data_IF_664991976306
#
_entry.id   IF_664991976306
#
_cell.length_a   1.000
_cell.length_b   1.000
_cell.length_c   1.000
_cell.angle_alpha   90.00
_cell.angle_beta   90.00
_cell.angle_gamma   90.00
#
_symmetry.space_group_name_H-M   'P 1'
#
loop_
_entity.id
_entity.type
_entity.pdbx_description
1 polymer ?
#
# COMPACT_ATOMS: atom_id res chain seq x y z
N UNK A 1 -6.58 27.71 3.28
CA UNK A 1 -7.16 26.71 2.91
C UNK A 1 -5.71 25.76 3.60
N UNK A 2 -4.58 26.01 3.29
CA UNK A 2 -3.44 25.01 4.15
C UNK A 2 -3.35 25.42 5.67
N UNK A 3 -3.76 26.44 6.10
CA UNK A 3 -3.44 26.45 7.30
C UNK A 3 -4.74 26.30 8.13
N UNK A 4 -5.85 26.09 7.87
CA UNK A 4 -6.66 25.67 8.10
C UNK A 4 -6.84 23.42 8.77
N UNK A 5 -6.14 22.98 7.25
CA UNK A 5 -5.98 21.61 7.23
C UNK A 5 -5.07 21.52 8.30
N UNK A 6 -3.57 22.34 8.46
CA UNK A 6 -2.74 22.03 9.35
C UNK A 6 -3.18 21.91 10.99
N UNK A 7 -4.07 23.06 11.27
CA UNK A 7 -4.57 23.61 12.46
C UNK A 7 -5.72 22.60 12.99
N UNK A 8 -6.35 22.35 12.43
CA UNK A 8 -7.92 22.05 12.85
C UNK A 8 -8.04 20.89 13.06
N UNK A 9 -8.52 20.55 14.10
CA UNK A 9 -9.08 18.65 14.40
C UNK A 9 -10.72 18.70 13.39
N UNK A 10 -11.46 20.06 12.74
CA UNK A 10 -12.66 20.02 12.20
C UNK A 10 -12.42 20.91 11.05
N UNK A 11 -13.26 20.94 9.99
CA UNK A 11 -13.39 21.68 9.04
C UNK A 11 -14.61 21.42 8.75
N UNK A 12 -15.81 22.83 8.76
CA UNK A 12 -16.80 23.12 8.16
C UNK A 12 -16.82 23.74 6.71
N UNK A 13 -17.35 23.19 5.49
CA UNK A 13 -17.35 24.21 4.24
C UNK A 13 -18.66 24.70 4.29
N UNK A 14 -19.23 25.63 4.50
CA UNK A 14 -20.46 26.16 3.94
C UNK A 14 -19.92 26.74 2.39
N UNK A 15 -21.40 27.08 1.74
CA UNK A 15 -22.02 27.53 0.74
C UNK A 15 -23.20 28.38 0.74
N UNK A 16 -23.44 29.65 0.39
CA UNK A 16 -25.00 30.12 0.59
C UNK A 16 -25.20 30.35 1.52
N UNK A 17 -25.16 29.75 3.29
CA UNK A 17 -25.46 29.40 4.58
C UNK A 17 -25.39 28.44 4.55
N UNK A 18 -25.13 27.60 3.24
CA UNK A 18 -25.65 25.72 4.00
C UNK A 18 -24.51 25.58 4.39
N UNK A 19 -24.17 24.69 5.50
CA UNK A 19 -22.84 23.52 5.68
C UNK A 19 -22.93 22.19 4.71
N UNK A 20 -22.11 22.17 3.72
CA UNK A 20 -22.05 21.25 2.68
C UNK A 20 -20.80 20.22 3.32
N UNK A 21 -20.46 20.35 3.94
CA UNK A 21 -19.53 18.96 4.58
C UNK A 21 -18.95 19.82 5.91
N UNK A 22 -18.43 18.44 7.07
CA UNK A 22 -18.40 18.90 8.22
C UNK A 22 -17.67 17.68 8.85
N UNK A 23 -16.42 17.74 8.96
CA UNK A 23 -15.11 16.47 9.22
C UNK A 23 -13.78 17.14 9.37
N UNK A 24 -13.28 15.73 9.44
CA UNK A 24 -11.60 15.80 9.81
C UNK A 24 -10.99 16.69 7.94
N UNK A 25 -9.69 17.11 8.79
CA UNK A 25 -8.98 17.59 7.03
C UNK A 25 -8.75 16.47 6.39
N UNK A 26 -8.41 15.36 6.50
CA UNK A 26 -8.26 13.70 6.04
C UNK A 26 -9.38 13.64 5.31
N UNK A 27 -10.84 13.35 6.31
CA UNK A 27 -11.47 13.00 5.38
C UNK A 27 -12.04 14.32 4.35
N UNK A 28 -12.33 15.37 4.11
CA UNK A 28 -12.46 16.41 3.63
C UNK A 28 -11.24 16.30 2.27
N UNK A 29 -10.21 16.36 2.32
CA UNK A 29 -9.42 15.71 1.30
C UNK A 29 -9.50 14.63 0.61
N UNK A 30 -10.31 13.47 1.52
CA UNK A 30 -10.17 11.58 0.68
C UNK A 30 -11.42 11.66 -0.49
N UNK A 31 -12.76 12.63 1.09
CA UNK A 31 -13.69 12.06 0.23
C UNK A 31 -15.03 13.21 0.46
N UNK A 32 -14.22 14.29 -0.54
CA UNK A 32 -14.84 15.39 -0.80
C UNK A 32 -17.17 14.88 -1.08
N UNK A 33 -17.50 15.76 -0.32
CA UNK A 33 -19.28 15.31 -0.14
C UNK A 33 -20.09 15.72 -1.55
N UNK A 34 -19.26 16.61 -2.43
CA UNK A 34 -19.75 17.25 -3.69
C UNK A 34 -18.33 17.78 -4.64
N UNK A 35 -19.03 17.63 -5.93
CA UNK A 35 -18.23 18.41 -6.63
C UNK A 35 -17.69 20.03 -6.57
N UNK A 36 -18.26 21.01 -5.63
CA UNK A 36 -17.59 21.84 -5.20
C UNK A 36 -16.86 21.91 -3.99
N UNK A 37 -17.57 21.01 -3.29
CA UNK A 37 -15.91 20.75 -1.94
C UNK A 37 -14.66 20.44 -2.76
N UNK A 38 -15.09 19.35 -3.81
CA UNK A 38 -13.28 19.20 -4.62
C UNK A 38 -12.64 20.11 -5.24
N UNK A 39 -13.62 20.77 -6.14
CA UNK A 39 -12.99 21.85 -6.45
C UNK A 39 -11.95 23.04 -5.46
N UNK A 40 -12.93 23.24 -4.24
CA UNK A 40 -12.59 24.35 -3.49
C UNK A 40 -11.73 23.72 -2.52
N UNK A 41 -11.30 22.40 -2.42
CA UNK A 41 -10.07 21.91 -1.73
C UNK A 41 -9.18 21.90 -2.59
N UNK A 42 -8.89 21.61 -3.60
CA UNK A 42 -8.31 21.35 -4.99
C UNK A 42 -8.21 19.89 -4.88
N UNK A 43 -8.11 19.59 -6.39
CA UNK A 43 -8.49 17.87 -6.86
C UNK A 43 -6.85 17.91 -6.70
N UNK A 44 -6.33 16.94 -6.06
CA UNK A 44 -5.26 16.09 -5.91
C UNK A 44 -4.63 16.73 -4.67
N UNK A 45 -4.87 17.40 -3.82
CA UNK A 45 -4.11 18.32 -2.91
C UNK A 45 -3.45 17.27 -1.85
N UNK A 46 -4.40 15.77 -1.55
CA UNK A 46 -4.16 14.78 -0.47
C UNK A 46 -2.36 14.44 -0.20
N UNK A 47 -2.29 15.26 -1.88
CA UNK A 47 -0.82 14.99 -1.99
C UNK A 47 0.34 16.04 -1.46
N UNK A 48 -0.14 17.02 -1.70
CA UNK A 48 0.46 18.31 -0.52
C UNK A 48 0.56 17.41 1.11
N UNK A 49 -0.04 17.23 1.69
CA UNK A 49 -0.43 16.82 3.15
C UNK A 49 -0.19 15.17 3.36
N UNK A 50 1.31 14.68 2.72
CA UNK A 50 1.27 13.65 2.78
C UNK A 50 1.65 12.38 4.19
N UNK A 51 0.89 13.62 5.10
CA UNK A 51 0.91 12.88 6.24
C UNK A 51 -0.48 12.33 6.93
N UNK A 52 -1.44 12.33 5.98
CA UNK A 52 -2.76 12.27 5.27
C UNK A 52 -3.03 10.90 4.65
N UNK A 53 -1.21 10.50 3.99
CA UNK A 53 -1.90 9.04 3.23
C UNK A 53 -1.26 7.98 3.78
N UNK A 54 -2.13 6.81 3.68
CA UNK A 54 -1.88 6.07 4.50
C UNK A 54 -1.75 4.25 3.90
N UNK A 55 -0.84 3.30 4.33
CA UNK A 55 -0.40 2.18 3.46
C UNK A 55 -1.85 1.63 2.63
N UNK A 56 -2.87 1.63 3.24
CA UNK A 56 -3.89 1.67 2.13
C UNK A 56 -4.39 2.24 1.45
N UNK A 57 -3.91 3.58 1.15
CA UNK A 57 -4.15 4.21 0.17
C UNK A 57 -3.56 4.25 -1.15
N UNK A 58 -2.37 3.47 -0.77
CA UNK A 58 -1.07 3.22 -1.59
C UNK A 58 -0.58 1.96 -2.16
N UNK A 59 -1.23 1.20 -1.31
CA UNK A 59 -0.88 -1.03 -1.68
C UNK A 59 -1.39 -1.83 -2.86
N UNK A 60 -1.28 -2.19 -3.29
CA UNK A 60 -1.88 -3.22 -4.15
C UNK A 60 -2.21 -3.99 -3.34
N UNK A 61 -3.94 -3.81 -3.64
CA UNK A 61 -4.91 -4.92 -3.08
C UNK A 61 -4.87 -6.71 -3.48
N UNK A 62 -4.39 -6.73 -4.36
CA UNK A 62 -4.66 -7.77 -4.96
C UNK A 62 -2.90 -8.66 -4.86
N UNK A 63 -2.27 -8.86 -3.95
CA UNK A 63 -1.08 -9.29 -3.49
C UNK A 63 -1.01 -10.65 -4.86
N UNK A 64 0.46 -11.09 -5.28
CA UNK A 64 0.22 -12.07 -5.59
C UNK A 64 0.74 -13.05 -4.19
N UNK A 65 -0.22 -14.03 -3.76
CA UNK A 65 -0.07 -15.23 -2.77
C UNK A 65 0.31 -16.78 -3.07
N UNK A 66 0.53 -17.42 -2.52
CA UNK A 66 0.89 -18.96 -2.21
C UNK A 66 0.77 -19.79 -1.00
N UNK A 67 0.90 -21.16 -0.55
CA UNK A 67 0.16 -21.18 0.58
C UNK A 67 1.75 -22.22 0.59
N UNK A 68 1.98 -22.70 2.19
CA UNK A 68 3.26 -23.21 2.60
C UNK A 68 2.96 -24.61 1.77
N UNK A 69 2.36 -25.19 1.18
CA UNK A 69 2.67 -26.57 0.49
C UNK A 69 2.64 -26.67 -0.87
N UNK A 70 2.41 -25.31 -1.41
CA UNK A 70 2.99 -25.49 -2.88
C UNK A 70 4.18 -25.90 -3.13
N UNK A 71 4.89 -26.10 -4.02
CA UNK A 71 6.03 -26.59 -4.87
C UNK A 71 6.95 -25.86 -5.06
N UNK A 72 7.72 -25.60 -5.31
CA UNK A 72 8.66 -24.60 -5.70
C UNK A 72 8.28 -24.31 -7.48
N UNK A 73 8.67 -25.56 -8.00
CA UNK A 73 8.17 -25.83 -9.74
C UNK A 73 6.48 -24.80 -9.60
N UNK A 74 5.86 -25.15 -9.04
CA UNK A 74 4.36 -24.06 -9.23
C UNK A 74 4.80 -22.40 -8.87
N UNK A 75 5.30 -22.36 -7.78
CA UNK A 75 5.70 -20.76 -7.31
C UNK A 75 6.14 -20.02 -8.51
N UNK A 76 7.57 -20.78 -9.16
CA UNK A 76 8.07 -20.60 -10.48
C UNK A 76 7.34 -19.93 -11.66
N UNK A 77 6.58 -20.68 -11.84
CA UNK A 77 5.01 -20.78 -12.75
C UNK A 77 4.18 -19.70 -12.60
N UNK A 78 3.90 -19.39 -11.28
CA UNK A 78 3.00 -18.60 -10.91
C UNK A 78 3.83 -17.10 -10.46
N UNK A 79 4.80 -17.30 -10.28
CA UNK A 79 5.71 -15.89 -10.53
C UNK A 79 6.16 -15.31 -12.24
N UNK A 80 6.20 -16.29 -13.11
CA UNK A 80 6.50 -15.85 -14.24
C UNK A 80 4.65 -15.92 -14.99
N UNK A 81 4.41 -16.05 -14.87
CA UNK A 81 2.57 -16.09 -15.06
C UNK A 81 2.05 -14.33 -14.98
N UNK A 82 2.01 -14.24 -13.70
CA UNK A 82 2.07 -13.47 -12.65
C UNK A 82 2.90 -11.66 -12.78
N UNK A 83 3.97 -12.11 -13.71
CA UNK A 83 5.09 -11.05 -13.69
C UNK A 83 5.75 -10.34 -12.56
N UNK A 84 5.91 -11.37 -10.96
CA UNK A 84 6.39 -11.16 -10.08
C UNK A 84 7.65 -11.61 -9.79
N UNK A 85 8.47 -11.32 -8.71
CA UNK A 85 9.91 -12.05 -8.68
C UNK A 85 9.66 -12.80 -7.05
N UNK A 86 9.01 -12.44 -6.19
CA UNK A 86 8.01 -12.99 -5.16
C UNK A 86 7.29 -13.53 -4.49
N UNK A 87 6.60 -14.11 -3.18
CA UNK A 87 5.36 -14.46 -3.45
C UNK A 87 5.04 -14.42 -1.96
N UNK A 88 3.63 -13.85 -1.45
CA UNK A 88 3.56 -13.84 -0.27
C UNK A 88 3.21 -15.59 0.38
N UNK A 89 3.70 -15.82 1.69
CA UNK A 89 3.12 -17.12 1.73
C UNK A 89 1.94 -16.83 3.05
N UNK A 90 0.89 -17.14 2.38
CA UNK A 90 -0.49 -17.12 3.20
C UNK A 90 -1.00 -18.38 3.75
N UNK A 91 -1.19 -18.52 4.96
CA UNK A 91 -2.41 -19.33 5.74
C UNK A 91 -3.60 -19.89 4.99
N UNK A 92 -4.45 -20.75 4.73
CA UNK A 92 -5.37 -21.26 3.70
C UNK A 92 -6.18 -21.02 4.63
N UNK A 93 -6.87 -20.86 6.11
CA UNK A 93 -7.89 -21.06 6.45
C UNK A 93 -7.31 -19.07 6.98
N UNK A 94 -6.88 -18.47 7.58
CA UNK A 94 -6.67 -17.95 8.61
C UNK A 94 -6.67 -16.44 7.55
N UNK A 95 -6.03 -16.62 6.53
CA UNK A 95 -5.02 -15.53 5.59
C UNK A 95 -4.10 -14.88 6.09
N UNK A 96 -3.61 -15.16 7.19
CA UNK A 96 -2.47 -14.47 7.59
C UNK A 96 -1.58 -14.86 6.73
N UNK A 97 -0.43 -13.77 6.75
CA UNK A 97 1.08 -13.87 6.16
C UNK A 97 1.77 -14.72 7.38
N UNK A 98 2.68 -15.88 6.82
CA UNK A 98 3.50 -16.77 7.19
C UNK A 98 5.35 -16.80 7.01
N UNK A 99 4.98 -15.89 5.62
CA UNK A 99 6.34 -16.29 4.84
C UNK A 99 6.07 -15.01 3.71
N UNK A 100 7.55 -15.07 3.01
CA UNK A 100 7.80 -14.71 1.46
C UNK A 100 9.27 -15.47 1.29
N UNK A 101 8.50 -15.89 -0.04
CA UNK A 101 9.91 -16.37 -0.90
C UNK A 101 9.97 -15.63 -2.35
N UNK A 102 11.50 -15.50 -2.59
CA UNK A 102 11.60 -14.82 -3.76
C UNK A 102 12.81 -15.92 -4.76
N UNK A 103 12.10 -15.35 -6.00
CA UNK A 103 13.14 -16.34 -6.96
C UNK A 103 14.19 -16.78 -6.85
N UNK A 104 14.96 -15.92 -6.29
CA UNK A 104 16.54 -16.15 -5.87
C UNK A 104 16.52 -17.20 -5.09
N UNK A 105 15.88 -17.38 -4.03
CA UNK A 105 15.68 -18.27 -2.71
C UNK A 105 14.97 -19.45 -3.82
N UNK A 106 14.15 -19.96 -4.58
CA UNK A 106 13.93 -20.83 -5.33
C UNK A 106 14.62 -21.50 -6.34
N UNK A 107 15.82 -20.51 -6.62
CA UNK A 107 16.79 -21.03 -7.67
C UNK A 107 18.34 -21.32 -7.08
N UNK A 108 18.41 -21.04 -5.99
CA UNK A 108 19.43 -21.44 -5.08
C UNK A 108 19.32 -23.30 -4.63
N UNK A 109 17.64 -23.85 -5.12
CA UNK A 109 17.39 -24.78 -4.77
C UNK A 109 17.53 -25.89 -5.77
N UNK A 110 18.14 -27.56 -5.41
CA UNK A 110 18.47 -28.16 -6.11
C UNK A 110 17.03 -29.05 -6.59
N UNK A 111 16.35 -29.65 -5.64
CA UNK A 111 14.87 -29.96 -5.88
C UNK A 111 13.48 -29.01 -5.66
N UNK A 112 13.01 -28.97 -7.16
CA UNK A 112 12.10 -28.04 -7.04
C UNK A 112 10.84 -28.34 -6.58
N UNK A 113 10.67 -29.93 -6.12
CA UNK A 113 9.70 -30.60 -5.81
C UNK A 113 8.91 -29.89 -4.33
N UNK A 114 9.99 -29.76 -3.54
CA UNK A 114 9.60 -29.19 -2.11
C UNK A 114 8.79 -28.39 -1.85
N UNK A 115 8.18 -28.75 -0.74
CA UNK A 115 7.44 -27.33 -0.58
C UNK A 115 8.28 -26.17 -0.35
N UNK A 116 7.34 -24.86 -0.35
CA UNK A 116 7.99 -23.45 -0.40
C UNK A 116 8.11 -22.85 1.44
N UNK A 117 7.01 -23.77 2.12
CA UNK A 117 7.31 -23.37 3.03
C UNK A 117 8.39 -23.84 4.06
N UNK A 118 9.11 -24.73 3.20
CA UNK A 118 10.53 -25.34 3.49
C UNK A 118 11.69 -24.07 3.17
N UNK A 119 11.91 -23.29 2.63
CA UNK A 119 12.19 -22.37 2.37
C UNK A 119 12.21 -20.73 2.14
N UNK A 120 10.60 -20.92 2.90
CA UNK A 120 10.20 -19.08 3.17
C UNK A 120 10.71 -18.10 3.88
N UNK A 121 11.37 -16.96 3.88
CA UNK A 121 11.44 -16.40 5.25
C UNK A 121 10.46 -16.24 5.89
N UNK A 122 10.54 -16.44 7.18
CA UNK A 122 9.77 -15.97 8.36
C UNK A 122 9.84 -14.64 8.83
N UNK A 123 10.87 -14.20 8.72
CA UNK A 123 11.35 -12.64 8.99
C UNK A 123 11.41 -11.90 7.88
N UNK A 124 10.26 -11.21 7.90
CA UNK A 124 9.66 -9.86 7.33
C UNK A 124 9.37 -8.49 7.70
N UNK A 125 10.07 -7.49 7.40
CA UNK A 125 9.07 -6.50 7.30
C UNK A 125 7.44 -6.45 6.97
N UNK A 126 6.73 -5.89 7.50
CA UNK A 126 5.91 -5.11 7.60
C UNK A 126 4.82 -4.26 8.17
N UNK A 127 3.73 -3.54 7.45
CA UNK A 127 3.18 -2.17 7.77
C UNK A 127 2.27 -2.63 8.24
N UNK A 128 1.40 -1.75 9.21
CA UNK A 128 -0.29 -1.27 9.67
C UNK A 128 -1.15 -0.61 8.31
N UNK A 129 -2.40 -1.20 7.80
CA UNK A 129 -3.35 -0.19 6.60
C UNK A 129 -3.18 1.03 7.29
N UNK A 130 -2.92 1.59 8.41
CA UNK A 130 -2.96 2.70 8.70
C UNK A 130 -1.72 3.72 9.08
N UNK A 131 -0.58 3.25 8.82
CA UNK A 131 0.93 3.58 8.56
C UNK A 131 1.05 4.71 7.57
N UNK A 132 1.29 5.39 8.25
CA UNK A 132 2.07 6.94 7.34
C UNK A 132 2.86 6.47 5.82
N UNK A 133 2.63 7.19 4.96
CA UNK A 133 3.69 7.20 3.55
C UNK A 133 5.19 7.85 4.11
N UNK A 134 4.93 8.74 5.13
CA UNK A 134 6.38 9.25 5.35
C UNK A 134 7.32 8.11 6.55
N UNK A 135 6.17 7.47 7.14
CA UNK A 135 6.92 6.19 8.01
C UNK A 135 7.32 5.32 7.26
N UNK A 136 6.46 4.97 6.04
CA UNK A 136 6.91 3.72 4.94
C UNK A 136 7.85 3.53 4.34
N UNK A 137 8.46 5.58 3.87
CA UNK A 137 9.74 5.75 3.06
C UNK A 137 10.87 5.65 4.13
N UNK A 138 10.57 6.03 4.91
CA UNK A 138 11.95 5.63 6.10
C UNK A 138 12.11 4.39 6.32
N UNK A 139 11.16 3.80 6.34
CA UNK A 139 11.12 2.22 6.37
C UNK A 139 12.18 1.45 5.36
N UNK A 140 12.05 2.25 3.96
CA UNK A 140 12.19 1.99 2.63
C UNK A 140 13.98 2.19 2.42
N UNK A 141 14.11 3.35 2.93
CA UNK A 141 15.64 4.08 3.07
C UNK A 141 16.16 3.35 3.77
N UNK A 142 15.87 3.17 5.50
CA UNK A 142 16.85 2.27 6.29
C UNK A 142 17.06 1.23 5.75
N UNK A 143 15.81 -0.10 5.62
CA UNK A 143 16.07 -1.08 5.78
C UNK A 143 16.12 -1.39 4.54
N UNK A 144 15.94 -0.46 3.36
CA UNK A 144 16.29 -0.77 1.85
C UNK A 144 15.88 -2.32 1.12
N UNK A 145 14.71 -2.52 2.22
CA UNK A 145 13.23 -3.10 1.39
C UNK A 145 12.43 -3.38 -0.06
N UNK A 146 12.39 -3.96 -0.78
CA UNK A 146 11.68 -3.68 -2.04
C UNK A 146 10.26 -3.97 -1.80
N UNK A 147 10.01 -5.27 -0.99
CA UNK A 147 8.40 -5.89 -0.33
C UNK A 147 8.36 -5.13 0.60
N UNK A 148 7.12 -4.53 0.89
CA UNK A 148 6.45 -4.40 2.42
C UNK A 148 5.11 -4.62 1.98
N UNK A 149 4.68 -6.03 2.86
CA UNK A 149 3.28 -6.48 2.81
C UNK A 149 2.27 -5.31 3.98
N UNK A 150 1.10 -4.96 3.95
CA UNK A 150 0.13 -4.47 4.88
C UNK A 150 -0.59 -5.35 5.03
N UNK A 151 -0.34 -5.29 6.02
CA UNK A 151 -1.28 -6.04 7.62
C UNK A 151 -2.68 -5.44 8.34
N UNK A 152 -3.58 -6.24 8.24
CA UNK A 152 -4.01 -5.72 9.67
C UNK A 152 -3.86 -6.02 11.09
N UNK A 153 -4.71 -5.92 11.80
CA UNK A 153 -3.88 -6.11 13.48
C UNK A 153 -4.30 -7.35 13.99
N UNK A 154 -4.95 -8.33 12.98
CA UNK A 154 -4.75 -9.39 13.67
C UNK A 154 -4.10 -10.47 12.64
N UNK A 155 -3.30 -9.62 11.80
CA UNK A 155 -2.01 -9.92 11.26
C UNK A 155 -2.48 -10.91 9.30
N UNK A 156 -3.45 -10.63 9.40
CA UNK A 156 -4.06 -10.62 7.83
C UNK A 156 -3.53 -9.92 6.33
N UNK A 157 -3.14 -10.84 5.74
CA UNK A 157 -2.42 -10.33 4.55
C UNK A 157 -3.77 -8.49 3.88
N UNK A 158 -3.39 -7.46 3.46
CA UNK A 158 -4.38 -6.86 2.99
C UNK A 158 -3.88 -6.32 1.65
N UNK A 159 -2.11 -6.25 2.08
CA UNK A 159 -1.81 -5.81 0.51
C UNK A 159 -0.38 -5.47 0.56
N UNK A 160 0.02 -5.26 -0.79
CA UNK A 160 1.46 -4.79 -0.91
C UNK A 160 2.26 -3.40 -1.37
N UNK A 161 2.78 -3.24 -0.35
CA UNK A 161 3.93 -1.64 -1.20
C UNK A 161 5.31 -2.49 -1.56
N UNK A 162 5.86 -1.82 -2.78
CA UNK A 162 6.71 -2.28 -3.68
C UNK A 162 7.70 -0.77 -3.72
N UNK A 163 8.76 -0.94 -4.48
CA UNK A 163 9.18 0.14 -4.61
C UNK A 163 8.96 0.68 -5.75
N UNK A 164 8.77 -0.14 -6.87
CA UNK A 164 8.05 0.49 -7.98
C UNK A 164 6.82 1.16 -7.51
N UNK A 165 5.49 0.47 -6.88
CA UNK A 165 4.33 1.21 -6.73
C UNK A 165 4.59 2.36 -6.24
N UNK A 166 5.75 2.50 -5.24
CA UNK A 166 5.97 3.86 -4.47
C UNK A 166 6.19 5.10 -5.61
N UNK A 167 7.05 4.06 -6.50
CA UNK A 167 7.58 5.18 -7.80
C UNK A 167 6.28 5.36 -8.62
N UNK A 168 5.46 4.85 -8.89
CA UNK A 168 4.74 4.98 -10.51
C UNK A 168 4.01 5.91 -9.53
N UNK A 169 3.27 5.57 -8.24
CA UNK A 169 1.91 6.19 -7.30
C UNK A 169 2.41 7.67 -7.19
N UNK A 170 3.87 7.85 -7.02
CA UNK A 170 4.09 9.62 -7.00
C UNK A 170 4.31 9.92 -7.72
N UNK A 171 5.00 9.37 -9.14
CA UNK A 171 5.11 9.91 -10.26
C UNK A 171 3.47 10.19 -11.15
N UNK A 172 2.92 9.29 -10.96
CA UNK A 172 1.09 9.66 -11.50
C UNK A 172 0.61 11.35 -10.98
N UNK A 173 1.36 11.34 -9.84
CA UNK A 173 0.70 12.96 -9.15
C UNK A 173 1.29 14.07 -9.67
N UNK A 174 2.61 13.49 -10.10
CA UNK A 174 3.23 14.78 -10.48
C UNK A 174 2.95 15.39 -12.05
N UNK A 175 2.16 14.23 -13.11
CA UNK A 175 1.57 13.85 -14.15
C UNK A 175 0.56 14.60 -14.39
N UNK A 176 -0.45 14.68 -13.19
CA UNK A 176 -1.44 15.23 -12.86
C UNK A 176 -1.48 16.19 -12.62
N UNK A 177 -0.47 16.85 -12.11
CA UNK A 177 -0.38 18.59 -11.58
C UNK A 177 -0.30 19.37 -12.81
N UNK A 178 0.51 18.65 -14.02
CA UNK A 178 1.41 19.30 -14.70
C UNK A 178 -0.09 19.37 -16.69
N UNK A 179 -1.19 18.72 -16.19
CA UNK A 179 -2.55 18.25 -16.95
C UNK A 179 -3.33 19.83 -16.31
N UNK A 180 -3.21 20.48 -15.51
CA UNK A 180 -3.98 21.58 -14.78
C UNK A 180 -3.60 22.92 -15.06
N UNK A 181 -2.60 23.01 -15.65
CA UNK A 181 -1.93 24.39 -16.04
C UNK A 181 -2.52 24.51 -17.54
#
# INVERSE_FOLDING_TARGET
>A
MDEAIKISDKICIMKDGEILQYDTPENILKNPSNDFVSEFVGKNRIWTSPEFIKAKDIMIDTPVTCHSNMTLLRCIERMRNEKVDSLLVIEEKTKRLIGIVNARQIQSQSDRKISVGNIMSTEFLSVHEDESIIDILKIVDERHVSTIPVLSEDGKLLGLITKSSLVTTLSQQYLDMENLE
#
